data_IF_042519511263
#
_entry.id   IF_042519511263
#
_cell.length_a   1.000
_cell.length_b   1.000
_cell.length_c   1.000
_cell.angle_alpha   90.00
_cell.angle_beta   90.00
_cell.angle_gamma   90.00
#
_symmetry.space_group_name_H-M   'P 1'
#
loop_
_entity.id
_entity.type
_entity.pdbx_description
1 polymer ?
#
# COMPACT_ATOMS: atom_id res chain seq x y z
N UNK A 1 -20.14 -30.90 -48.02
CA UNK A 1 -18.72 -30.36 -46.89
C UNK A 1 -18.97 -29.14 -46.25
N UNK A 2 -19.89 -28.22 -45.27
CA UNK A 2 -19.92 -27.11 -45.01
C UNK A 2 -19.67 -27.02 -43.43
N UNK A 3 -19.70 -27.90 -43.10
CA UNK A 3 -19.52 -28.07 -40.90
C UNK A 3 -18.13 -28.05 -40.53
N UNK A 4 -17.18 -27.59 -41.31
CA UNK A 4 -15.77 -27.78 -40.84
C UNK A 4 -15.48 -25.82 -40.35
N UNK A 5 -15.86 -25.18 -41.01
CA UNK A 5 -15.31 -23.93 -41.28
C UNK A 5 -15.95 -23.21 -40.48
N UNK A 6 -17.45 -23.53 -39.78
CA UNK A 6 -17.74 -22.77 -38.41
C UNK A 6 -16.90 -22.49 -37.06
N UNK A 7 -16.29 -24.04 -36.71
CA UNK A 7 -15.53 -24.10 -35.60
C UNK A 7 -14.24 -23.56 -35.78
N UNK A 8 -13.99 -23.48 -36.96
CA UNK A 8 -12.44 -22.26 -36.67
C UNK A 8 -12.65 -21.32 -36.50
N UNK A 9 -14.02 -20.07 -36.82
CA UNK A 9 -14.03 -18.95 -36.61
C UNK A 9 -14.45 -18.65 -34.94
N UNK A 10 -15.17 -19.81 -34.40
CA UNK A 10 -15.22 -19.71 -32.97
C UNK A 10 -14.15 -19.98 -32.00
N UNK A 11 -13.30 -20.54 -32.88
CA UNK A 11 -11.82 -20.98 -31.88
C UNK A 11 -10.99 -19.91 -32.15
N UNK A 12 -11.05 -19.32 -32.78
CA UNK A 12 -10.04 -17.84 -33.23
C UNK A 12 -11.15 -16.74 -32.69
N UNK A 13 -12.38 -16.92 -32.07
CA UNK A 13 -12.80 -15.51 -31.24
C UNK A 13 -12.77 -16.12 -29.93
N UNK A 14 -12.44 -17.62 -29.35
CA UNK A 14 -12.17 -17.95 -28.10
C UNK A 14 -11.01 -17.63 -27.63
N UNK A 15 -9.46 -18.08 -28.85
CA UNK A 15 -8.22 -17.11 -28.47
C UNK A 15 -8.43 -15.92 -28.17
N UNK A 16 -8.81 -15.00 -28.76
CA UNK A 16 -8.96 -13.70 -28.72
C UNK A 16 -9.01 -13.02 -27.36
N UNK A 17 -10.62 -13.74 -27.25
CA UNK A 17 -11.36 -13.57 -25.92
C UNK A 17 -10.44 -14.25 -24.44
N UNK A 18 -9.78 -15.28 -24.49
CA UNK A 18 -8.47 -15.57 -23.66
C UNK A 18 -7.27 -14.75 -23.67
N UNK A 19 -6.89 -14.18 -24.74
CA UNK A 19 -5.63 -13.62 -24.86
C UNK A 19 -5.88 -11.84 -24.01
N UNK A 20 -7.25 -11.50 -24.84
CA UNK A 20 -7.48 -10.04 -23.81
C UNK A 20 -7.56 -9.99 -22.07
N UNK A 21 -8.11 -11.23 -21.74
CA UNK A 21 -8.64 -11.47 -20.45
C UNK A 21 -7.01 -11.92 -19.43
N UNK A 22 -6.21 -12.78 -20.55
CA UNK A 22 -4.84 -12.85 -19.47
C UNK A 22 -4.52 -11.64 -19.19
N UNK A 23 -4.24 -10.59 -20.56
CA UNK A 23 -3.68 -9.30 -20.61
C UNK A 23 -4.20 -8.48 -19.54
N UNK A 24 -5.35 -8.52 -19.06
CA UNK A 24 -6.21 -7.75 -18.71
C UNK A 24 -5.91 -7.96 -16.87
N UNK A 25 -5.91 -9.69 -16.82
CA UNK A 25 -5.58 -10.26 -15.51
C UNK A 25 -3.68 -9.48 -14.82
N UNK A 26 -3.27 -10.02 -15.83
CA UNK A 26 -1.76 -9.50 -15.88
C UNK A 26 -1.51 -8.13 -15.29
N UNK A 27 -2.07 -7.38 -15.99
CA UNK A 27 -1.85 -5.54 -15.71
C UNK A 27 -2.40 -5.30 -14.13
N UNK A 28 -3.98 -5.98 -13.89
CA UNK A 28 -4.77 -5.82 -12.69
C UNK A 28 -3.49 -6.13 -11.35
N UNK A 29 -2.72 -7.32 -12.33
CA UNK A 29 -1.60 -7.70 -10.67
C UNK A 29 -0.33 -6.99 -10.69
N UNK A 30 -0.22 -6.55 -11.60
CA UNK A 30 0.87 -5.42 -11.84
C UNK A 30 0.70 -4.50 -10.81
N UNK A 31 -0.39 -3.66 -11.46
CA UNK A 31 -0.95 -2.38 -10.67
C UNK A 31 -1.44 -2.57 -9.15
N UNK A 32 -1.48 -3.91 -8.61
CA UNK A 32 -2.08 -4.66 -7.10
C UNK A 32 -0.30 -4.48 -6.62
N UNK A 33 0.45 -4.80 -7.27
CA UNK A 33 1.75 -4.82 -6.50
C UNK A 33 2.56 -3.38 -6.41
N UNK A 34 2.06 -2.87 -7.30
CA UNK A 34 2.48 -1.38 -7.52
C UNK A 34 2.56 -0.87 -6.08
N UNK A 35 0.63 -0.93 -5.94
CA UNK A 35 0.33 0.12 -5.04
C UNK A 35 0.76 -0.70 -3.38
N UNK A 36 0.96 -2.02 -3.48
CA UNK A 36 1.54 -2.62 -2.22
C UNK A 36 2.62 -2.06 -1.72
N UNK A 37 3.66 -2.03 -2.88
CA UNK A 37 4.90 -2.01 -2.68
C UNK A 37 5.33 -0.65 -2.40
N UNK A 38 4.41 0.70 -2.89
CA UNK A 38 4.57 1.98 -2.70
C UNK A 38 3.75 2.31 -1.39
N UNK A 39 2.88 1.60 -0.97
CA UNK A 39 2.52 1.34 0.75
C UNK A 39 3.39 0.80 1.86
N UNK A 40 4.55 -0.02 0.78
CA UNK A 40 4.88 -1.03 1.87
C UNK A 40 5.99 0.17 2.00
N UNK A 41 6.80 1.08 1.30
CA UNK A 41 7.80 1.78 1.50
C UNK A 41 8.01 2.44 2.10
N UNK A 42 6.23 3.73 2.00
CA UNK A 42 6.04 4.58 2.33
C UNK A 42 6.59 4.27 4.11
N UNK A 43 5.19 3.15 4.71
CA UNK A 43 5.26 2.79 5.94
C UNK A 43 6.81 1.96 6.11
N UNK A 44 8.08 1.70 5.62
CA UNK A 44 9.25 1.74 6.19
C UNK A 44 9.79 3.00 6.09
N UNK A 45 9.94 3.87 5.69
CA UNK A 45 9.82 5.09 5.78
C UNK A 45 9.41 5.21 7.22
N UNK A 46 8.05 5.24 7.57
CA UNK A 46 7.20 5.70 8.89
C UNK A 46 7.95 4.74 9.99
N UNK A 47 8.11 4.00 9.71
CA UNK A 47 9.02 2.69 10.97
C UNK A 47 10.76 2.77 11.08
N UNK A 48 11.38 3.44 10.26
CA UNK A 48 12.73 3.85 10.36
C UNK A 48 13.09 5.16 11.09
N UNK A 49 11.28 5.94 10.96
CA UNK A 49 11.90 7.52 11.64
C UNK A 49 11.81 7.35 13.24
N UNK A 50 12.47 7.78 14.08
CA UNK A 50 12.96 7.53 15.45
C UNK A 50 11.94 8.22 16.18
N UNK A 51 11.77 9.78 15.44
CA UNK A 51 10.57 10.73 15.91
C UNK A 51 9.33 10.59 15.05
N UNK A 52 8.26 10.82 16.07
CA UNK A 52 7.01 10.98 15.31
C UNK A 52 6.82 12.30 14.89
N UNK A 53 6.99 12.97 13.84
CA UNK A 53 6.91 14.14 13.35
C UNK A 53 5.55 14.32 13.00
N UNK A 54 4.71 15.02 13.20
CA UNK A 54 3.18 15.52 12.52
C UNK A 54 3.62 15.63 10.68
N UNK A 55 4.92 16.60 10.81
CA UNK A 55 5.01 17.04 9.29
C UNK A 55 5.37 15.38 8.16
N UNK A 56 6.14 14.38 9.16
CA UNK A 56 6.52 13.42 7.84
C UNK A 56 5.63 12.43 8.18
N UNK A 57 4.40 12.40 8.53
CA UNK A 57 3.28 11.69 8.78
C UNK A 57 2.16 12.42 7.53
N UNK A 58 2.23 13.35 7.63
CA UNK A 58 1.49 14.20 6.86
C UNK A 58 1.65 13.84 4.91
N UNK A 59 3.33 14.42 4.84
CA UNK A 59 3.95 14.30 4.32
C UNK A 59 3.91 12.64 3.23
N UNK A 60 3.52 12.12 4.43
CA UNK A 60 3.76 10.20 3.59
C UNK A 60 2.29 9.66 3.13
N UNK A 61 1.10 10.43 3.84
CA UNK A 61 0.00 10.61 3.56
C UNK A 61 -0.39 11.43 2.18
N UNK A 62 0.52 12.54 2.05
CA UNK A 62 0.19 13.39 1.15
C UNK A 62 0.92 12.26 -0.39
N UNK A 63 2.05 11.65 0.08
CA UNK A 63 2.75 11.17 -0.71
C UNK A 63 1.94 9.45 -1.62
N UNK A 64 1.44 8.93 -0.80
CA UNK A 64 -0.10 7.79 -1.01
C UNK A 64 -0.72 8.52 -1.95
N UNK A 65 -1.34 9.49 -1.57
CA UNK A 65 -2.65 10.31 -2.14
C UNK A 65 -2.02 10.59 -3.37
N UNK A 66 -0.97 11.24 -4.27
CA UNK A 66 -0.64 11.87 -5.16
C UNK A 66 -0.17 10.43 -5.81
N UNK A 67 0.62 9.61 -5.37
CA UNK A 67 0.67 8.20 -6.32
C UNK A 67 -0.94 7.76 -6.50
N UNK A 68 -1.49 7.92 -6.01
CA UNK A 68 -3.19 7.37 -6.34
C UNK A 68 -3.46 8.10 -7.20
N UNK A 69 -3.42 9.55 -6.81
CA UNK A 69 -4.30 10.66 -8.46
C UNK A 69 -3.59 10.76 -9.49
N UNK A 70 -1.88 10.30 -9.38
CA UNK A 70 -1.04 10.52 -10.96
C UNK A 70 -1.70 8.81 -11.60
N UNK A 71 -1.95 7.75 -10.97
CA UNK A 71 -2.33 6.54 -11.30
C UNK A 71 -3.83 6.47 -12.02
N UNK A 72 -4.28 7.40 -11.49
CA UNK A 72 -5.75 7.76 -12.33
C UNK A 72 -5.92 8.55 -13.36
N UNK A 73 -4.91 9.42 -12.72
CA UNK A 73 -4.87 10.48 -14.42
C UNK A 73 -3.94 9.84 -15.58
N UNK A 74 -2.83 9.04 -15.22
CA UNK A 74 -2.26 8.28 -16.22
C UNK A 74 -3.35 7.42 -16.87
N UNK A 75 -4.17 6.82 -16.02
CA UNK A 75 -5.24 5.71 -17.06
C UNK A 75 -5.96 6.72 -17.75
N UNK A 76 -6.88 7.70 -17.04
CA UNK A 76 -7.32 8.50 -18.17
C UNK A 76 -6.84 9.28 -19.54
N UNK A 77 -5.21 9.53 -19.28
CA UNK A 77 -4.61 10.19 -20.28
C UNK A 77 -4.78 8.94 -21.24
N UNK A 78 -4.03 7.60 -21.10
CA UNK A 78 -4.28 6.69 -21.96
C UNK A 78 -4.85 6.22 -22.74
N UNK A 79 -6.19 6.58 -21.91
CA UNK A 79 -7.41 6.47 -22.68
C UNK A 79 -7.61 6.97 -24.16
N UNK A 80 -7.25 8.66 -24.19
CA UNK A 80 -7.00 9.44 -25.06
C UNK A 80 -6.38 9.16 -26.24
N UNK A 81 -4.98 8.88 -25.87
CA UNK A 81 -3.53 9.01 -26.84
C UNK A 81 -3.80 7.56 -27.75
N UNK A 82 -4.54 6.21 -27.27
CA UNK A 82 -4.00 5.02 -28.32
C UNK A 82 -5.00 5.07 -28.52
N UNK A 83 -6.80 5.19 -28.01
CA UNK A 83 -7.88 4.02 -28.63
C UNK A 83 -7.80 2.59 -28.28
N UNK A 84 -6.92 1.98 -27.53
CA UNK A 84 -7.06 0.72 -27.06
C UNK A 84 -8.21 0.40 -26.16
N UNK A 85 -9.41 0.57 -26.34
CA UNK A 85 -10.67 -0.05 -25.38
C UNK A 85 -10.23 -0.79 -24.39
N UNK A 86 -9.24 -1.49 -24.77
CA UNK A 86 -8.62 -2.79 -24.00
C UNK A 86 -8.16 -2.17 -22.46
N UNK A 87 -7.81 -0.72 -22.42
CA UNK A 87 -7.07 -0.28 -21.37
C UNK A 87 -7.87 0.85 -20.60
N UNK A 88 -8.81 1.19 -21.38
CA UNK A 88 -10.07 2.46 -20.72
C UNK A 88 -10.54 1.53 -19.41
N UNK A 89 -10.99 2.07 -18.21
CA UNK A 89 -11.47 2.27 -16.96
C UNK A 89 -10.44 1.12 -16.39
N UNK A 90 -9.57 0.67 -16.26
CA UNK A 90 -8.79 -0.68 -15.64
C UNK A 90 -8.90 0.00 -14.38
N UNK A 91 -8.22 0.98 -14.42
CA UNK A 91 -7.38 1.65 -13.55
C UNK A 91 -8.78 1.72 -12.26
N UNK A 92 -10.51 2.11 -13.09
CA UNK A 92 -11.59 2.32 -12.27
C UNK A 92 -12.50 1.30 -11.71
N UNK A 93 -12.00 0.27 -12.46
CA UNK A 93 -12.52 -1.32 -11.78
C UNK A 93 -11.54 -1.76 -10.82
N UNK A 94 -10.10 -2.06 -11.08
CA UNK A 94 -9.54 -2.26 -10.22
C UNK A 94 -9.23 -1.55 -8.55
N UNK A 95 -9.12 0.20 -8.71
CA UNK A 95 -9.77 -0.02 -7.49
C UNK A 95 -11.14 0.25 -6.98
N UNK A 96 -12.01 0.28 -7.53
CA UNK A 96 -13.28 -0.24 -6.95
C UNK A 96 -13.47 -1.88 -6.84
N UNK A 97 -12.67 -2.52 -7.15
CA UNK A 97 -12.49 -3.82 -6.21
C UNK A 97 -12.16 -3.83 -4.79
N UNK A 98 -13.41 -4.51 -3.85
CA UNK A 98 -13.09 -4.34 -2.59
C UNK A 98 -11.94 -5.98 -2.39
N UNK A 99 -11.62 -6.78 -3.44
CA UNK A 99 -10.94 -7.78 -2.96
C UNK A 99 -9.42 -7.20 -3.53
N UNK A 100 -9.23 -6.38 -4.23
CA UNK A 100 -7.85 -5.50 -4.77
C UNK A 100 -7.28 -5.06 -2.98
N UNK A 101 -8.18 -4.40 -2.86
CA UNK A 101 -7.61 -3.55 -1.18
C UNK A 101 -7.23 -4.85 0.13
N UNK A 102 -8.12 -5.74 0.00
CA UNK A 102 -7.52 -6.96 0.66
C UNK A 102 -6.49 -7.46 0.58
N UNK A 103 -6.01 -7.92 -0.79
CA UNK A 103 -5.05 -8.08 -1.38
C UNK A 103 -4.26 -7.18 -0.91
N UNK A 104 -4.04 -5.98 -1.31
CA UNK A 104 -2.84 -5.13 -0.98
C UNK A 104 -2.54 -4.77 0.40
N UNK A 105 -3.59 -5.01 1.16
CA UNK A 105 -3.99 -4.70 2.41
C UNK A 105 -2.80 -6.45 3.01
N UNK A 106 -3.26 -7.57 2.94
CA UNK A 106 -2.88 -8.48 3.63
C UNK A 106 -1.14 -8.63 3.17
N UNK A 107 -0.83 -7.96 1.80
CA UNK A 107 0.61 -7.68 1.78
C UNK A 107 1.05 -6.49 2.58
N UNK A 108 0.55 -5.61 2.88
CA UNK A 108 1.51 -4.41 3.51
C UNK A 108 1.45 -5.19 5.15
N UNK A 109 0.83 -5.97 5.24
CA UNK A 109 1.04 -6.25 6.61
C UNK A 109 2.04 -7.45 6.92
N UNK A 110 1.71 -8.81 5.97
CA UNK A 110 2.78 -9.88 5.93
C UNK A 110 4.14 -9.36 5.40
N UNK A 111 4.59 -7.85 4.80
CA UNK A 111 5.79 -7.80 4.63
C UNK A 111 6.10 -6.72 5.57
N UNK A 112 5.43 -6.04 6.24
CA UNK A 112 5.77 -4.83 7.19
C UNK A 112 5.54 -6.04 8.69
N UNK A 113 4.92 -6.78 9.01
CA UNK A 113 4.97 -7.52 10.44
C UNK A 113 6.41 -7.71 10.42
N UNK A 114 7.07 -8.53 9.44
CA UNK A 114 8.50 -9.02 10.03
C UNK A 114 9.09 -8.39 10.54
N UNK A 115 9.27 -6.85 9.64
CA UNK A 115 9.89 -5.90 9.96
C UNK A 115 9.86 -5.66 10.87
N UNK A 116 8.58 -5.30 11.56
CA UNK A 116 8.13 -4.97 13.06
C UNK A 116 8.33 -5.63 13.97
N UNK A 117 8.08 -7.09 13.92
CA UNK A 117 8.81 -7.59 15.01
C UNK A 117 10.25 -7.71 15.07
N UNK A 118 10.91 -8.04 14.08
CA UNK A 118 12.64 -7.55 14.08
C UNK A 118 12.79 -6.50 14.99
N UNK A 119 12.56 -5.32 14.29
CA UNK A 119 12.53 -4.19 14.82
C UNK A 119 11.96 -4.16 16.69
N UNK A 120 11.28 -4.80 16.98
CA UNK A 120 10.82 -5.32 18.24
C UNK A 120 11.60 -5.83 19.40
N UNK A 121 11.89 -7.20 18.44
CA UNK A 121 12.85 -8.60 19.40
C UNK A 121 14.42 -7.64 19.31
N UNK A 122 14.68 -7.11 18.07
CA UNK A 122 15.99 -5.88 18.83
C UNK A 122 16.16 -5.11 19.97
N UNK A 123 15.03 -4.28 19.80
CA UNK A 123 14.80 -3.50 20.80
C UNK A 123 14.57 -3.79 22.29
N UNK A 124 14.15 -4.96 22.59
CA UNK A 124 13.54 -5.88 23.56
C UNK A 124 15.61 -6.46 23.77
N UNK A 125 15.74 -7.48 23.22
CA UNK A 125 17.11 -7.87 23.21
C UNK A 125 18.20 -7.32 23.56
N UNK A 126 18.54 -6.47 22.31
CA UNK A 126 19.53 -5.56 22.29
C UNK A 126 19.51 -4.04 22.19
N UNK A 127 19.33 -3.43 23.26
CA UNK A 127 19.08 -2.21 23.40
C UNK A 127 19.91 -1.54 23.13
N UNK A 128 20.10 -0.41 21.77
CA UNK A 128 21.02 0.65 21.62
C UNK A 128 20.70 1.77 22.68
N UNK A 129 21.95 2.61 22.94
CA UNK A 129 22.43 3.47 24.40
C UNK A 129 20.74 4.39 23.66
N UNK A 130 20.66 4.50 22.60
CA UNK A 130 19.25 5.86 22.13
C UNK A 130 18.07 5.69 22.58
N UNK A 131 17.71 4.05 22.69
CA UNK A 131 16.30 3.50 23.19
C UNK A 131 16.47 3.76 24.45
N UNK A 132 17.24 3.54 25.40
CA UNK A 132 17.21 3.51 26.62
C UNK A 132 17.27 4.91 27.28
N UNK A 133 17.28 5.82 26.39
CA UNK A 133 17.58 7.41 26.86
C UNK A 133 16.33 7.70 26.45
N UNK A 134 15.55 7.33 25.23
CA UNK A 134 14.18 7.94 24.94
C UNK A 134 13.40 7.18 26.40
N UNK A 135 13.26 6.17 26.21
CA UNK A 135 12.36 5.33 27.33
C UNK A 135 12.45 6.06 28.95
N UNK A 136 14.00 6.28 28.95
CA UNK A 136 14.03 7.15 30.39
C UNK A 136 13.33 8.54 30.67
N UNK A 137 13.79 8.84 29.37
CA UNK A 137 12.84 10.77 28.73
C UNK A 137 11.66 10.73 29.12
N UNK A 138 10.93 9.48 28.25
CA UNK A 138 9.51 9.00 28.24
C UNK A 138 8.77 8.68 29.67
N UNK A 139 9.49 8.15 30.49
CA UNK A 139 9.60 7.27 31.93
C UNK A 139 9.42 9.05 33.17
N UNK A 140 10.55 9.88 32.48
CA UNK A 140 10.34 11.03 33.43
C UNK A 140 9.43 11.90 33.12
N UNK A 141 9.10 12.19 31.50
CA UNK A 141 7.67 12.76 31.24
C UNK A 141 6.71 12.81 31.82
N UNK A 142 6.44 11.29 31.97
CA UNK A 142 5.31 10.24 32.65
C UNK A 142 5.09 10.74 34.39
N UNK A 143 6.25 10.88 34.86
CA UNK A 143 6.78 11.32 36.52
C UNK A 143 5.78 12.58 36.97
N UNK A 144 6.52 13.65 35.93
CA UNK A 144 6.10 14.78 35.84
C UNK A 144 4.87 15.15 35.73
N UNK A 145 4.35 14.26 34.71
CA UNK A 145 2.44 14.38 34.79
C UNK A 145 1.37 14.05 35.87
N UNK A 146 1.86 13.38 36.21
CA UNK A 146 1.52 12.25 37.67
C UNK A 146 1.63 13.47 39.01
N UNK A 147 2.61 14.15 38.93
CA UNK A 147 3.49 15.29 40.36
C UNK A 147 2.49 16.32 39.79
N UNK A 148 2.17 16.92 38.50
CA UNK A 148 0.95 18.01 38.62
C UNK A 148 -0.29 17.65 38.02
N UNK A 149 -0.80 16.34 38.31
CA UNK A 149 -1.93 15.59 38.42
C UNK A 149 -2.20 15.85 39.93
N UNK A 150 -1.45 15.48 40.83
CA UNK A 150 -1.41 15.07 42.58
C UNK A 150 -1.04 16.24 43.08
N UNK A 151 -0.49 17.49 43.06
CA UNK A 151 -0.76 18.47 43.16
C UNK A 151 -1.85 19.89 42.71
N UNK A 152 -2.58 19.19 41.65
CA UNK A 152 -4.13 20.13 41.36
C UNK A 152 -5.08 19.64 42.01
N UNK A 153 -4.97 18.19 42.95
CA UNK A 153 -6.40 17.69 43.34
C UNK A 153 -5.73 17.97 44.65
N UNK A 154 -4.65 18.62 45.62
CA UNK A 154 -4.51 18.95 47.17
C UNK A 154 -5.21 20.57 47.39
N UNK A 155 -6.51 20.72 47.92
CA UNK A 155 -6.93 22.00 48.07
C UNK A 155 -6.74 22.71 48.94
#
# INVERSE_FOLDING_TARGET
>A
GGGVKVDIESLYTNIESLYINIECSIQKLVRCMMCALSLVANLRLVLEENHISVVSHTATLLSVAVFYAWALLLDAAWSIVRNFDSFSGVARRTFGDGLVWLTVALTVVAMTGLDVAAKYAHRAYRPNATYVVQEQERLAGARGSYRSLRDAESP
#
